data_IF_848863500998
#
_entry.id   IF_848863500998
#
_cell.length_a   1.000
_cell.length_b   1.000
_cell.length_c   1.000
_cell.angle_alpha   90.00
_cell.angle_beta   90.00
_cell.angle_gamma   90.00
#
_symmetry.space_group_name_H-M   'P 1'
#
loop_
_entity.id
_entity.type
_entity.pdbx_description
1 polymer ?
#
# COMPACT_ATOMS: atom_id res chain seq x y z
N UNK A 1 -23.80 6.39 15.89
CA UNK A 1 -23.06 6.59 14.59
C UNK A 1 -21.88 6.84 14.81
N UNK A 2 -21.21 6.96 16.13
CA UNK A 2 -19.64 6.91 15.78
C UNK A 2 -19.01 5.52 15.69
N UNK A 3 -19.51 4.93 16.50
CA UNK A 3 -18.89 3.19 15.98
C UNK A 3 -18.89 2.68 15.02
N UNK A 4 -19.52 3.40 14.32
CA UNK A 4 -19.51 2.67 12.94
C UNK A 4 -17.90 3.40 12.16
N UNK A 5 -17.89 4.71 12.55
CA UNK A 5 -16.66 5.73 12.09
C UNK A 5 -15.47 5.35 12.90
N UNK A 6 -15.39 4.61 13.75
CA UNK A 6 -14.20 4.15 14.37
C UNK A 6 -13.57 2.90 13.84
N UNK A 7 -14.95 1.79 13.40
CA UNK A 7 -14.39 1.08 12.88
C UNK A 7 -13.90 0.64 11.88
N UNK A 8 -14.32 1.65 11.17
CA UNK A 8 -14.11 2.22 9.66
C UNK A 8 -12.63 2.96 9.55
N UNK A 9 -12.38 3.64 10.63
CA UNK A 9 -11.13 4.06 10.62
C UNK A 9 -10.08 3.48 10.95
N UNK A 10 -9.88 2.22 12.09
CA UNK A 10 -9.15 0.92 12.69
C UNK A 10 -9.28 0.39 11.22
N UNK A 11 -10.15 -0.06 10.80
CA UNK A 11 -9.87 -0.94 9.41
C UNK A 11 -8.83 -0.01 8.42
N UNK A 12 -9.18 1.28 8.20
CA UNK A 12 -8.14 2.29 7.14
C UNK A 12 -6.81 1.87 7.77
N UNK A 13 -6.58 2.38 9.53
CA UNK A 13 -5.14 2.54 9.71
C UNK A 13 -4.56 0.76 8.90
N UNK A 14 -5.53 -0.53 9.86
CA UNK A 14 -4.46 -1.79 9.81
C UNK A 14 -4.70 -1.61 7.67
N UNK A 15 -5.20 -1.46 7.39
CA UNK A 15 -4.58 -1.14 5.29
C UNK A 15 -3.44 -0.41 5.15
N UNK A 16 -3.61 0.85 6.04
CA UNK A 16 -1.88 1.69 5.61
C UNK A 16 -1.11 0.44 6.23
N UNK A 17 -1.24 0.25 7.29
CA UNK A 17 -0.07 -0.85 7.63
C UNK A 17 0.58 -1.68 6.26
N UNK A 18 -0.44 -2.89 6.19
CA UNK A 18 -0.05 -3.56 4.95
C UNK A 18 0.20 -2.61 3.57
N UNK A 19 -0.22 -1.58 3.24
CA UNK A 19 0.17 -0.88 2.11
C UNK A 19 2.08 -0.15 2.67
N UNK A 20 2.35 -0.22 3.68
CA UNK A 20 3.71 0.05 4.19
C UNK A 20 4.51 -1.11 4.43
N UNK A 21 3.92 -2.27 4.11
CA UNK A 21 4.71 -3.25 4.39
C UNK A 21 4.90 -3.66 2.82
N UNK A 22 4.04 -3.42 1.77
CA UNK A 22 4.28 -3.83 0.43
C UNK A 22 5.42 -2.96 -0.15
N UNK A 23 5.00 -1.81 0.42
CA UNK A 23 6.12 -0.59 -0.32
C UNK A 23 8.05 -0.96 0.50
N UNK A 24 7.85 -1.20 1.44
CA UNK A 24 9.18 -2.18 2.13
C UNK A 24 9.72 -3.16 1.19
N UNK A 25 8.67 -3.97 0.73
CA UNK A 25 8.96 -5.15 -0.16
C UNK A 25 9.28 -5.11 -1.66
N UNK A 26 8.80 -3.95 -2.03
CA UNK A 26 8.74 -3.37 -3.47
C UNK A 26 10.31 -2.73 -2.93
N UNK A 27 10.60 -1.90 -1.94
CA UNK A 27 11.90 -1.35 -2.22
C UNK A 27 13.29 -2.44 -2.09
N UNK A 28 12.62 -3.55 -1.05
CA UNK A 28 14.24 -4.67 -0.94
C UNK A 28 14.05 -5.32 -2.13
N UNK A 29 13.50 -5.39 -3.36
CA UNK A 29 12.81 -6.01 -4.50
C UNK A 29 14.00 -5.20 -5.58
N UNK A 30 13.94 -3.99 -5.37
CA UNK A 30 14.16 -2.97 -6.50
C UNK A 30 15.28 -2.53 -6.39
N UNK A 31 16.44 -2.62 -4.84
CA UNK A 31 17.19 -2.51 -4.49
C UNK A 31 18.02 -3.22 -4.53
N UNK A 32 17.66 -4.89 -4.90
CA UNK A 32 18.48 -6.07 -4.54
C UNK A 32 17.67 -6.72 -5.82
N UNK A 33 18.19 -6.09 -7.38
CA UNK A 33 17.72 -7.11 -8.67
C UNK A 33 17.74 -8.27 -8.89
N UNK A 34 18.79 -9.05 -8.13
CA UNK A 34 19.16 -10.51 -8.15
C UNK A 34 18.67 -11.07 -6.83
N UNK A 35 17.54 -10.39 -6.38
CA UNK A 35 16.98 -11.03 -5.08
C UNK A 35 16.00 -12.17 -5.25
N UNK A 36 15.79 -13.60 -4.34
CA UNK A 36 15.33 -14.68 -4.93
C UNK A 36 14.70 -14.74 -3.46
N UNK A 37 13.38 -14.69 -3.18
CA UNK A 37 12.53 -14.35 -2.15
C UNK A 37 12.71 -15.96 -1.62
N UNK A 38 13.33 -16.00 -0.24
CA UNK A 38 12.87 -17.73 0.18
C UNK A 38 11.73 -18.22 -0.07
N UNK A 39 11.28 -18.79 0.53
CA UNK A 39 9.33 -20.22 0.01
C UNK A 39 8.94 -19.26 1.09
N UNK A 40 9.25 -19.52 2.32
CA UNK A 40 8.95 -18.99 3.95
C UNK A 40 8.19 -17.62 3.11
N UNK A 41 9.26 -16.59 3.04
CA UNK A 41 9.01 -15.36 2.75
C UNK A 41 7.45 -15.36 1.54
N UNK A 42 7.32 -15.69 0.54
CA UNK A 42 6.68 -15.25 -0.38
C UNK A 42 5.31 -15.97 -0.19
N UNK A 43 5.08 -17.10 0.68
CA UNK A 43 3.92 -17.10 1.16
C UNK A 43 3.22 -16.28 2.46
N UNK A 44 4.20 -15.68 2.86
CA UNK A 44 3.38 -14.84 3.92
C UNK A 44 2.98 -13.02 3.06
N UNK A 45 3.87 -13.05 1.59
CA UNK A 45 4.14 -11.45 1.15
C UNK A 45 2.32 -11.95 0.42
N UNK A 46 2.10 -12.83 -0.39
CA UNK A 46 1.04 -13.55 -0.81
C UNK A 46 -0.08 -12.52 -0.66
N UNK A 47 -0.67 -12.79 0.65
CA UNK A 47 -2.29 -12.54 0.95
C UNK A 47 -2.03 -10.92 0.98
N UNK A 48 -0.64 -10.66 1.17
CA UNK A 48 -0.60 -8.89 1.44
C UNK A 48 -0.56 -8.41 -0.33
N UNK A 49 0.08 -8.75 -0.78
CA UNK A 49 -0.41 -8.94 -2.54
C UNK A 49 -1.96 -8.66 -3.32
N UNK A 50 -2.27 -9.76 -2.63
CA UNK A 50 -3.67 -9.74 -3.07
C UNK A 50 -4.52 -9.21 -2.33
N UNK A 51 -4.31 -8.53 -1.28
CA UNK A 51 -5.29 -7.28 -0.60
C UNK A 51 -4.90 -6.26 -1.13
N UNK A 52 -3.55 -6.08 -1.51
CA UNK A 52 -3.23 -4.45 -2.16
C UNK A 52 -3.16 -4.24 -3.62
N UNK A 53 -3.00 -5.44 -4.07
CA UNK A 53 -3.12 -5.27 -5.45
C UNK A 53 -4.69 -4.67 -6.54
N UNK A 54 -5.61 -4.82 -6.22
CA UNK A 54 -6.86 -4.34 -6.87
C UNK A 54 -7.00 -2.86 -6.66
N UNK A 55 -6.97 -1.90 -5.78
CA UNK A 55 -6.15 -0.57 -5.24
C UNK A 55 -5.19 -0.44 -5.98
N UNK A 56 -4.03 -0.69 -6.07
CA UNK A 56 -2.77 -0.54 -6.51
C UNK A 56 -3.01 -0.94 -8.20
N UNK A 57 -3.54 -1.53 -8.61
CA UNK A 57 -4.01 -1.86 -10.19
C UNK A 57 -4.98 -0.95 -10.66
N UNK A 58 -5.84 -0.74 -9.62
CA UNK A 58 -6.69 0.46 -9.75
C UNK A 58 -6.16 1.81 -10.57
N UNK A 59 -5.52 2.13 -9.04
CA UNK A 59 -4.41 3.60 -9.85
C UNK A 59 -3.56 3.17 -10.95
N UNK A 60 -3.06 2.83 -11.37
CA UNK A 60 -1.79 2.12 -11.80
C UNK A 60 -2.75 2.86 -13.79
N UNK A 61 -3.73 2.03 -13.39
CA UNK A 61 -4.57 2.21 -14.96
C UNK A 61 -4.71 4.21 -14.85
N UNK A 62 -4.72 5.19 -13.75
CA UNK A 62 -4.53 6.56 -14.06
C UNK A 62 -3.12 7.10 -13.58
N UNK A 63 -2.15 6.22 -13.08
CA UNK A 63 -0.81 6.99 -12.69
C UNK A 63 0.04 5.82 -13.10
N UNK A 64 1.04 5.31 -14.48
CA UNK A 64 1.68 4.46 -14.99
C UNK A 64 2.61 4.72 -14.14
N UNK A 65 3.65 3.19 -13.57
CA UNK A 65 4.74 3.20 -12.80
C UNK A 65 5.69 4.14 -13.41
N UNK A 66 6.65 4.73 -12.88
CA UNK A 66 8.04 5.98 -13.09
C UNK A 66 9.07 4.61 -13.08
N UNK A 67 9.69 4.53 -13.87
CA UNK A 67 11.23 4.13 -13.43
C UNK A 67 12.25 5.46 -13.37
N UNK A 68 12.50 5.35 -12.70
CA UNK A 68 13.89 6.15 -11.74
C UNK A 68 15.31 5.71 -11.88
N UNK A 69 16.01 5.77 -13.26
CA UNK A 69 17.07 5.51 -13.01
C UNK A 69 17.56 3.76 -12.70
N UNK A 70 16.77 3.67 -13.52
CA UNK A 70 16.58 1.48 -14.01
C UNK A 70 16.00 1.18 -12.67
N UNK A 71 15.28 1.88 -11.60
CA UNK A 71 15.06 1.31 -10.11
C UNK A 71 13.16 1.53 -10.43
N UNK A 72 12.58 0.64 -10.64
CA UNK A 72 10.97 0.74 -10.87
C UNK A 72 10.22 1.28 -9.60
N UNK A 73 10.15 2.98 -9.08
CA UNK A 73 9.62 2.99 -8.26
C UNK A 73 7.91 3.26 -8.06
N UNK A 74 7.05 2.56 -7.91
CA UNK A 74 5.58 2.06 -8.00
C UNK A 74 4.78 3.82 -7.55
N UNK A 75 4.79 4.67 -7.99
CA UNK A 75 4.27 6.13 -7.24
C UNK A 75 2.64 5.70 -7.52
N UNK A 76 2.65 4.69 -8.18
CA UNK A 76 0.79 4.59 -7.66
C UNK A 76 0.81 4.13 -6.33
N UNK A 77 1.43 3.20 -5.60
CA UNK A 77 1.54 2.58 -4.09
C UNK A 77 2.02 3.78 -3.05
N UNK A 78 2.38 5.03 -3.43
CA UNK A 78 3.18 6.58 -2.69
C UNK A 78 1.64 6.82 -2.96
N UNK A 79 0.78 7.38 -4.19
CA UNK A 79 -0.25 7.97 -4.21
C UNK A 79 -1.34 7.16 -3.30
N UNK A 80 -1.67 5.82 -3.48
CA UNK A 80 -2.56 5.20 -2.43
C UNK A 80 -2.35 5.38 -1.58
N UNK A 81 -0.96 5.84 -0.57
CA UNK A 81 -0.48 5.72 0.94
C UNK A 81 -1.01 7.23 0.96
N UNK A 82 -0.77 8.36 0.57
CA UNK A 82 -0.85 9.57 1.06
C UNK A 82 -2.53 9.50 0.65
N UNK A 83 -2.67 9.37 -0.15
CA UNK A 83 -4.42 8.94 -0.07
C UNK A 83 -5.32 8.90 0.83
N UNK A 84 -4.66 7.44 1.29
CA UNK A 84 -5.76 7.38 2.48
C UNK A 84 -5.34 7.64 3.77
N UNK A 85 -4.04 8.16 4.33
CA UNK A 85 -3.88 9.11 5.16
C UNK A 85 -4.22 10.62 4.94
N UNK A 86 -4.80 11.18 3.84
CA UNK A 86 -5.79 12.06 3.99
C UNK A 86 -7.27 11.73 3.78
N UNK A 87 -7.34 10.76 3.87
CA UNK A 87 -9.15 10.41 4.10
C UNK A 87 -9.25 10.22 5.40
N UNK A 88 -8.13 9.40 5.82
CA UNK A 88 -7.87 8.97 7.57
C UNK A 88 -8.42 10.27 8.28
N UNK A 89 -7.26 11.21 8.07
CA UNK A 89 -7.43 12.89 8.33
C UNK A 89 -9.10 13.36 8.30
N UNK A 90 -9.26 13.33 7.49
CA UNK A 90 -10.72 14.05 7.21
C UNK A 90 -11.82 13.14 7.82
N UNK A 91 -11.39 11.91 7.44
CA UNK A 91 -12.91 11.11 8.95
C UNK A 91 -12.49 11.78 9.85
N UNK A 92 -11.22 11.56 10.54
CA UNK A 92 -11.26 11.99 11.93
C UNK A 92 -11.67 13.26 12.36
N UNK A 93 -11.70 14.33 11.53
CA UNK A 93 -12.41 15.37 11.64
C UNK A 93 -13.49 15.64 11.82
N UNK A 94 -14.73 14.47 11.00
CA UNK A 94 -15.86 14.59 10.51
C UNK A 94 -15.88 13.78 12.26
N UNK A 95 -15.35 13.22 13.24
CA UNK A 95 -15.97 12.70 14.35
C UNK A 95 -15.75 13.44 15.38
N UNK A 96 -14.72 14.22 15.10
CA UNK A 96 -14.51 15.87 16.24
C UNK A 96 -15.94 16.70 16.28
#
# INVERSE_FOLDING_TARGET
>A
MNEILIVLLWLIRFYVLILILRIIIEMIQSFSRNWRPQRWFSILAEPLFVVTDPPVKALRKLIPPIQLGGVGLDVSVLVLFFGLQILSRVLAALIH
#
